data_IF_463778136390
#
_entry.id   IF_463778136390
#
_cell.length_a   1.000
_cell.length_b   1.000
_cell.length_c   1.000
_cell.angle_alpha   90.00
_cell.angle_beta   90.00
_cell.angle_gamma   90.00
#
_symmetry.space_group_name_H-M   'P 1'
#
loop_
_entity.id
_entity.type
_entity.pdbx_description
1 polymer ?
#
# COMPACT_ATOMS: atom_id res chain seq x y z
N UNK A 1 15.23 -3.75 -41.83
CA UNK A 1 14.26 -3.49 -41.40
C UNK A 1 13.40 -4.78 -40.57
N UNK A 2 13.43 -4.44 -39.51
CA UNK A 2 12.46 -4.94 -38.29
C UNK A 2 11.02 -4.27 -38.55
N UNK A 3 9.79 -5.30 -38.65
CA UNK A 3 8.80 -4.77 -38.70
C UNK A 3 8.30 -4.75 -36.96
N UNK A 4 8.28 -3.51 -36.95
CA UNK A 4 7.17 -3.66 -35.29
C UNK A 4 5.90 -4.02 -35.40
N UNK A 5 6.07 -5.68 -34.62
CA UNK A 5 4.11 -5.91 -34.46
C UNK A 5 4.01 -5.08 -33.37
N UNK A 6 2.65 -4.20 -33.76
CA UNK A 6 1.94 -3.25 -32.91
C UNK A 6 0.43 -4.16 -32.00
N UNK A 7 0.65 -3.97 -31.09
CA UNK A 7 0.11 -4.64 -29.72
C UNK A 7 -1.47 -4.68 -30.45
N UNK A 8 -1.92 -5.73 -30.47
CA UNK A 8 -3.86 -5.56 -30.50
C UNK A 8 -4.38 -4.87 -29.54
N UNK A 9 -5.01 -3.69 -30.10
CA UNK A 9 -6.06 -2.82 -29.16
C UNK A 9 -7.46 -3.46 -28.73
N UNK A 10 -7.41 -4.93 -28.74
CA UNK A 10 -8.54 -5.97 -28.42
C UNK A 10 -8.41 -5.88 -26.74
N UNK A 11 -7.62 -5.79 -25.83
CA UNK A 11 -6.82 -5.71 -24.57
C UNK A 11 -7.63 -4.97 -23.55
N UNK A 12 -8.03 -3.63 -24.04
CA UNK A 12 -8.47 -2.76 -23.79
C UNK A 12 -10.08 -2.67 -23.10
N UNK A 13 -10.79 -3.61 -23.88
CA UNK A 13 -11.70 -3.95 -23.39
C UNK A 13 -12.48 -4.21 -21.84
N UNK A 14 -11.43 -4.88 -21.52
CA UNK A 14 -12.05 -5.15 -19.94
C UNK A 14 -11.62 -4.22 -19.17
N UNK A 15 -10.89 -2.62 -19.30
CA UNK A 15 -10.88 -1.58 -18.00
C UNK A 15 -12.14 -1.35 -18.07
N UNK A 16 -13.32 -1.72 -18.74
CA UNK A 16 -14.51 -0.62 -19.00
C UNK A 16 -15.52 -0.73 -17.90
N UNK A 17 -15.48 -1.86 -17.49
CA UNK A 17 -16.19 -2.53 -15.97
C UNK A 17 -15.50 -2.02 -14.60
N UNK A 18 -13.94 -1.71 -14.44
CA UNK A 18 -13.87 -1.18 -13.41
C UNK A 18 -13.79 0.67 -13.53
N UNK A 19 -13.60 1.03 -14.77
CA UNK A 19 -13.61 2.58 -14.98
C UNK A 19 -14.97 2.75 -14.48
N UNK A 20 -16.34 2.18 -14.47
CA UNK A 20 -17.57 2.03 -14.22
C UNK A 20 -17.95 2.35 -12.49
N UNK A 21 -16.46 2.12 -11.62
CA UNK A 21 -16.71 2.11 -10.26
C UNK A 21 -15.75 3.60 -10.16
N UNK A 22 -15.27 4.43 -10.66
CA UNK A 22 -14.51 5.47 -10.67
C UNK A 22 -15.32 6.20 -10.41
N UNK A 23 -16.93 6.29 -10.84
CA UNK A 23 -17.60 7.23 -11.09
C UNK A 23 -18.18 8.32 -9.83
N UNK A 24 -17.57 8.04 -8.59
CA UNK A 24 -18.11 8.45 -7.69
C UNK A 24 -16.67 9.52 -6.59
N UNK A 25 -16.82 10.66 -6.18
CA UNK A 25 -15.70 11.08 -5.56
C UNK A 25 -15.19 10.12 -4.65
N UNK A 26 -13.68 10.00 -4.65
CA UNK A 26 -13.30 9.09 -3.51
C UNK A 26 -13.01 10.02 -2.61
N UNK A 27 -13.39 9.16 -0.90
CA UNK A 27 -13.01 9.57 -0.09
C UNK A 27 -11.50 10.50 0.32
N UNK A 28 -11.45 11.62 1.19
CA UNK A 28 -10.33 11.98 1.33
C UNK A 28 -9.70 10.63 2.00
N UNK A 29 -9.92 9.89 3.04
CA UNK A 29 -9.75 8.74 3.84
C UNK A 29 -9.09 7.34 3.26
N UNK A 30 -9.43 7.57 1.17
CA UNK A 30 -8.89 6.41 0.44
C UNK A 30 -8.16 6.81 -0.61
N UNK A 31 -7.62 8.38 -0.61
CA UNK A 31 -6.54 9.31 -1.26
C UNK A 31 -5.52 9.49 -0.54
N UNK A 32 -5.77 9.29 0.61
CA UNK A 32 -4.35 9.77 1.76
C UNK A 32 -4.36 8.79 3.41
N UNK A 33 -4.09 7.38 2.63
CA UNK A 33 -3.72 6.46 3.32
C UNK A 33 -2.12 6.33 4.25
N UNK A 34 -2.52 5.90 5.12
CA UNK A 34 -1.25 5.73 6.36
C UNK A 34 -1.00 3.98 6.05
N UNK A 35 0.96 4.42 5.51
CA UNK A 35 1.24 2.89 5.80
C UNK A 35 2.55 3.26 5.54
N UNK A 36 3.24 1.95 4.67
CA UNK A 36 4.62 2.51 5.25
C UNK A 36 5.19 2.25 3.56
N UNK A 37 6.52 2.70 3.67
CA UNK A 37 6.78 3.02 2.03
C UNK A 37 7.47 1.71 1.99
N UNK A 38 8.26 1.76 0.28
CA UNK A 38 8.28 2.77 -0.46
C UNK A 38 6.94 2.98 -1.43
N UNK A 39 5.97 1.84 -1.51
CA UNK A 39 5.08 1.93 -2.26
C UNK A 39 3.57 1.50 -2.14
N UNK A 40 3.03 1.79 -2.33
CA UNK A 40 0.99 1.43 -2.14
C UNK A 40 0.74 0.42 -2.70
N UNK A 41 1.22 0.14 -4.19
CA UNK A 41 0.92 -1.15 -4.40
C UNK A 41 1.74 -2.29 -4.31
N UNK A 42 3.32 -1.98 -4.35
CA UNK A 42 4.30 -3.14 -3.94
C UNK A 42 4.46 -3.24 -2.73
N UNK A 43 4.30 -1.83 -1.66
CA UNK A 43 4.19 -2.58 -0.10
C UNK A 43 3.05 -3.06 0.12
N UNK A 44 2.38 -1.53 0.68
CA UNK A 44 0.91 -1.87 1.36
C UNK A 44 -0.21 -2.76 0.92
N UNK A 45 -0.39 -2.53 -0.64
CA UNK A 45 -1.20 -4.16 -0.98
C UNK A 45 -0.54 -5.64 -0.68
N UNK A 46 0.76 -5.50 -0.65
CA UNK A 46 0.85 -6.80 -0.32
C UNK A 46 0.89 -6.76 1.36
N UNK A 47 0.79 -6.30 1.71
CA UNK A 47 1.08 -6.47 3.36
C UNK A 47 -0.24 -6.89 3.99
N UNK A 48 -1.21 -5.88 2.97
CA UNK A 48 -3.31 -5.84 2.90
C UNK A 48 -3.18 -7.41 2.64
N UNK A 49 -2.74 -7.98 1.45
CA UNK A 49 -3.19 -9.18 1.23
C UNK A 49 -2.74 -10.48 2.05
N UNK A 50 -1.78 -10.14 3.05
CA UNK A 50 -1.12 -10.79 3.64
C UNK A 50 -1.89 -11.54 5.16
N UNK A 51 -2.12 -9.91 5.14
CA UNK A 51 -2.76 -9.96 6.65
C UNK A 51 -4.68 -10.11 6.41
N UNK A 52 -5.03 -10.10 5.19
CA UNK A 52 -6.46 -10.46 4.51
C UNK A 52 -6.50 -12.84 4.84
N UNK A 53 -5.03 -12.61 4.19
CA UNK A 53 -5.16 -14.30 4.01
C UNK A 53 -5.10 -15.16 5.74
N UNK A 54 -4.22 -14.44 6.24
CA UNK A 54 -4.37 -15.08 7.46
C UNK A 54 -5.85 -15.03 8.42
N UNK A 55 -6.39 -13.63 8.23
CA UNK A 55 -7.76 -13.59 8.61
C UNK A 55 -8.83 -14.66 8.28
N UNK A 56 -8.66 -14.59 6.74
CA UNK A 56 -9.29 -16.22 6.22
C UNK A 56 -9.24 -17.12 6.94
N UNK A 57 -7.55 -17.63 7.52
CA UNK A 57 -7.58 -18.79 7.87
C UNK A 57 -7.80 -18.21 8.95
N UNK A 58 -8.03 -17.83 9.65
CA UNK A 58 -8.53 -17.82 11.47
C UNK A 58 -10.21 -18.28 11.18
N UNK A 59 -10.60 -17.05 10.75
CA UNK A 59 -11.86 -17.18 10.96
C UNK A 59 -13.03 -18.52 10.16
N UNK A 60 -11.81 -19.48 9.20
CA UNK A 60 -12.36 -20.36 9.00
C UNK A 60 -11.40 -22.22 9.53
N UNK A 61 -10.98 -21.43 10.86
CA UNK A 61 -10.27 -22.37 11.41
C UNK A 61 -9.14 -23.48 11.25
N UNK A 62 -8.69 -22.87 10.18
CA UNK A 62 -7.60 -23.68 9.42
C UNK A 62 -5.97 -23.17 10.12
N UNK A 63 -6.20 -22.16 10.54
CA UNK A 63 -4.89 -21.60 11.03
C UNK A 63 -3.84 -22.70 11.99
N UNK A 64 -4.63 -22.97 12.77
CA UNK A 64 -3.81 -24.66 13.62
C UNK A 64 -3.54 -26.02 12.90
N UNK A 65 -3.87 -25.67 12.01
CA UNK A 65 -3.76 -27.11 10.96
C UNK A 65 -2.51 -26.70 10.32
N UNK A 66 -2.17 -25.21 9.29
CA UNK A 66 -1.15 -25.74 8.85
C UNK A 66 0.37 -25.52 9.34
N UNK A 67 1.16 -26.15 8.81
CA UNK A 67 2.16 -26.64 8.75
C UNK A 67 3.38 -25.86 8.17
N UNK A 68 3.41 -25.38 7.02
CA UNK A 68 4.02 -24.75 6.22
C UNK A 68 3.36 -23.70 5.05
N UNK A 69 4.10 -22.88 4.68
CA UNK A 69 3.39 -22.08 3.62
C UNK A 69 4.27 -21.71 2.45
N UNK A 70 3.92 -21.44 1.53
CA UNK A 70 4.71 -20.81 0.40
C UNK A 70 3.97 -19.06 -0.15
N UNK A 71 4.93 -18.43 -0.60
CA UNK A 71 4.53 -17.05 -1.74
C UNK A 71 4.77 -17.07 -2.92
N UNK A 72 4.10 -16.81 -3.96
CA UNK A 72 3.83 -16.59 -5.50
C UNK A 72 4.01 -15.15 -5.86
N UNK A 73 4.81 -14.75 -6.17
CA UNK A 73 5.03 -13.06 -6.66
C UNK A 73 4.71 -13.37 -7.96
N UNK A 74 3.86 -12.86 -9.31
CA UNK A 74 3.92 -12.53 -10.45
C UNK A 74 3.44 -11.47 -11.01
N UNK A 75 4.02 -11.07 -11.73
CA UNK A 75 4.45 -9.82 -12.91
C UNK A 75 5.04 -8.92 -12.55
N UNK A 76 4.42 -7.90 -12.07
CA UNK A 76 5.02 -6.51 -11.94
C UNK A 76 5.33 -6.61 -10.21
N UNK A 77 4.69 -7.29 -9.21
CA UNK A 77 5.27 -7.83 -8.35
C UNK A 77 6.54 -8.41 -8.07
N UNK A 78 6.89 -9.45 -9.04
CA UNK A 78 7.70 -10.31 -9.51
C UNK A 78 9.36 -9.29 -9.84
N UNK A 79 8.63 -8.46 -10.76
CA UNK A 79 9.75 -7.93 -11.41
C UNK A 79 10.62 -6.99 -10.86
N UNK A 80 9.48 -5.94 -10.00
CA UNK A 80 10.10 -4.92 -9.23
C UNK A 80 10.15 -5.33 -7.47
N UNK A 81 9.34 -5.99 -6.95
CA UNK A 81 9.18 -6.28 -5.34
C UNK A 81 10.65 -6.38 -4.57
N UNK A 82 11.17 -7.04 -5.06
CA UNK A 82 12.59 -7.05 -3.68
C UNK A 82 13.22 -5.70 -4.21
N UNK A 83 13.02 -4.70 -5.33
CA UNK A 83 13.28 -3.53 -4.88
C UNK A 83 12.36 -2.47 -3.95
N UNK A 84 10.81 -2.88 -4.10
CA UNK A 84 10.03 -2.40 -2.84
C UNK A 84 9.73 -3.16 -1.64
N UNK A 85 10.43 -4.02 -1.82
CA UNK A 85 10.30 -4.84 0.01
C UNK A 85 9.25 -5.56 -0.18
N UNK A 86 8.24 -6.21 -1.76
CA UNK A 86 7.11 -7.21 -1.40
C UNK A 86 7.18 -8.12 -0.82
N UNK A 87 7.88 -8.86 -1.09
CA UNK A 87 8.43 -9.85 0.11
C UNK A 87 8.36 -9.35 1.35
N UNK A 88 9.16 -8.85 1.81
CA UNK A 88 9.36 -8.33 3.01
C UNK A 88 7.47 -7.94 3.90
N UNK A 89 6.68 -7.12 2.83
CA UNK A 89 5.52 -6.56 3.12
C UNK A 89 4.46 -7.83 3.45
N UNK A 90 4.70 -8.65 2.39
CA UNK A 90 3.65 -9.79 2.15
C UNK A 90 4.13 -10.90 3.73
N UNK A 91 5.23 -10.87 3.99
CA UNK A 91 5.78 -11.82 5.61
C UNK A 91 4.64 -10.58 6.73
N UNK A 92 5.37 -9.48 6.50
CA UNK A 92 4.49 -8.82 7.93
C UNK A 92 3.16 -8.79 7.94
N UNK A 93 2.25 -8.91 6.61
CA UNK A 93 0.81 -8.88 6.48
C UNK A 93 0.75 -10.21 7.23
N UNK A 94 1.03 -11.51 7.23
CA UNK A 94 1.19 -13.00 7.41
C UNK A 94 1.42 -12.93 8.97
N UNK A 95 2.18 -12.28 9.52
CA UNK A 95 2.67 -11.84 10.93
C UNK A 95 1.20 -11.52 11.63
N UNK A 96 0.32 -10.69 10.47
CA UNK A 96 -0.97 -10.42 11.42
C UNK A 96 -1.07 -8.90 11.75
N UNK A 97 0.54 -8.04 10.82
CA UNK A 97 0.25 -6.61 11.10
C UNK A 97 -0.17 -5.82 9.60
N UNK A 98 -0.48 -4.39 10.16
CA UNK A 98 -0.95 -3.96 9.05
C UNK A 98 -0.79 -2.54 8.95
N UNK A 99 -0.46 -2.20 7.57
CA UNK A 99 0.38 -0.72 7.56
C UNK A 99 -0.06 0.42 7.95
N UNK A 100 -1.62 0.54 8.59
CA UNK A 100 -1.46 1.71 9.21
C UNK A 100 -0.75 1.73 10.62
N UNK A 101 -0.79 0.61 11.53
CA UNK A 101 -0.54 0.94 12.84
C UNK A 101 1.61 -0.19 12.67
N UNK A 102 2.09 -0.52 11.45
CA UNK A 102 3.16 -1.26 11.70
C UNK A 102 4.23 0.26 12.07
N UNK A 103 5.16 -0.24 13.00
CA UNK A 103 6.32 0.48 13.38
C UNK A 103 7.72 -0.11 12.20
N UNK A 104 7.84 1.11 11.67
CA UNK A 104 9.31 0.51 10.53
C UNK A 104 10.16 0.02 11.39
N UNK A 105 10.67 0.64 12.59
CA UNK A 105 11.79 -0.18 13.51
C UNK A 105 11.80 -1.18 13.52
N UNK A 106 10.39 -1.97 13.95
CA UNK A 106 10.61 -3.43 14.09
C UNK A 106 10.80 -4.28 12.98
N UNK A 107 10.49 -3.58 11.79
CA UNK A 107 10.62 -4.55 10.22
C UNK A 107 11.96 -5.44 10.32
N UNK A 108 13.01 -4.98 10.33
CA UNK A 108 14.15 -5.85 10.20
C UNK A 108 14.64 -6.66 11.34
N UNK A 109 14.15 -6.35 12.11
CA UNK A 109 13.64 -7.68 13.66
C UNK A 109 12.96 -9.10 13.34
N UNK A 110 11.99 -8.56 12.97
CA UNK A 110 10.93 -9.44 12.22
C UNK A 110 11.32 -10.11 11.15
N UNK A 111 11.68 -9.35 10.32
CA UNK A 111 12.27 -10.53 9.16
C UNK A 111 13.42 -10.92 9.18
N UNK A 112 14.53 -10.63 10.41
CA UNK A 112 15.96 -10.89 10.94
C UNK A 112 15.02 -12.53 11.34
N UNK A 113 14.20 -12.59 12.43
CA UNK A 113 13.59 -13.39 13.15
C UNK A 113 13.40 -14.67 12.55
N UNK A 114 12.20 -14.54 11.23
CA UNK A 114 12.00 -15.15 10.58
C UNK A 114 13.25 -16.57 9.48
N UNK A 115 14.12 -15.37 8.87
CA UNK A 115 15.32 -15.61 8.57
C UNK A 115 16.04 -16.98 9.19
N UNK A 116 16.09 -16.34 10.92
CA UNK A 116 16.96 -17.53 11.63
C UNK A 116 16.27 -18.48 12.05
N UNK A 117 15.34 -18.23 12.42
CA UNK A 117 14.28 -19.53 12.70
C UNK A 117 13.74 -20.69 11.90
N UNK A 118 13.61 -20.26 10.57
CA UNK A 118 13.00 -20.71 8.97
C UNK A 118 11.38 -21.14 9.87
N UNK A 119 11.10 -19.94 10.21
CA UNK A 119 9.74 -19.78 10.56
C UNK A 119 8.49 -18.32 10.68
N UNK A 120 7.61 -18.64 10.19
CA UNK A 120 6.67 -17.43 10.07
C UNK A 120 5.22 -18.22 11.08
N UNK A 121 5.01 -16.94 12.38
CA UNK A 121 4.12 -16.94 13.14
C UNK A 121 3.11 -16.24 12.28
N UNK A 122 1.69 -17.34 11.94
CA UNK A 122 0.74 -16.63 11.03
C UNK A 122 0.02 -16.03 12.22
N UNK A 123 -0.71 -15.04 11.98
CA UNK A 123 -1.52 -13.99 12.78
C UNK A 123 -0.56 -13.84 13.56
N UNK A 124 0.77 -13.53 13.94
CA UNK A 124 1.14 -13.48 15.49
C UNK A 124 0.67 -14.77 16.19
N UNK A 125 0.49 -16.15 16.09
CA UNK A 125 -0.07 -17.31 16.68
C UNK A 125 0.57 -18.22 16.42
N UNK A 126 0.85 -18.65 14.88
CA UNK A 126 0.25 -19.92 15.30
C UNK A 126 1.70 -20.35 13.91
N UNK A 127 3.34 -20.68 14.71
CA UNK A 127 4.45 -20.96 13.78
C UNK A 127 4.18 -22.12 12.80
N UNK A 128 4.46 -21.63 11.80
CA UNK A 128 4.39 -22.69 10.50
C UNK A 128 5.62 -22.33 10.17
N UNK A 129 6.35 -23.65 9.17
CA UNK A 129 7.59 -24.02 8.29
C UNK A 129 7.88 -22.67 7.47
N UNK A 130 8.96 -21.94 7.07
CA UNK A 130 9.00 -21.19 6.34
C UNK A 130 10.31 -20.34 5.97
N UNK A 131 10.52 -20.94 4.75
CA UNK A 131 11.97 -20.41 4.76
C UNK A 131 12.19 -19.10 3.30
N UNK A 132 12.42 -17.97 3.47
CA UNK A 132 12.00 -16.89 2.62
C UNK A 132 12.92 -16.89 1.46
N UNK A 133 14.17 -17.68 1.35
CA UNK A 133 14.58 -17.98 0.45
C UNK A 133 14.22 -19.37 -0.55
N UNK A 134 13.52 -20.21 0.04
CA UNK A 134 12.77 -21.35 -0.59
C UNK A 134 11.62 -20.78 -0.89
N UNK A 135 10.62 -20.14 0.20
CA UNK A 135 9.39 -20.58 -0.15
C UNK A 135 8.86 -18.84 -0.96
N UNK A 136 9.74 -18.40 -1.00
CA UNK A 136 9.16 -16.89 -1.53
C UNK A 136 9.49 -17.32 -3.47
N UNK A 137 8.40 -17.46 -4.32
CA UNK A 137 8.90 -17.49 -6.00
C UNK A 137 8.35 -16.51 -6.19
N UNK A 138 9.46 -16.14 -7.34
CA UNK A 138 9.57 -14.63 -8.07
C UNK A 138 8.86 -15.03 -9.61
N UNK A 139 8.07 -14.61 -9.74
CA UNK A 139 7.24 -15.49 -11.60
C UNK A 139 7.32 -13.92 -12.51
N UNK A 140 8.17 -13.40 -12.51
CA UNK A 140 7.93 -12.09 -13.31
C UNK A 140 7.16 -12.24 -14.67
N UNK A 141 7.86 -13.75 -15.17
CA UNK A 141 6.83 -14.04 -16.52
C UNK A 141 5.66 -14.74 -16.63
N UNK A 142 4.79 -14.49 -15.30
CA UNK A 142 3.68 -14.98 -15.23
C UNK A 142 2.84 -14.05 -14.87
N UNK A 143 1.99 -13.42 -15.85
CA UNK A 143 1.28 -11.87 -15.94
C UNK A 143 -0.32 -12.60 -15.90
N UNK A 144 -1.23 -12.43 -14.92
CA UNK A 144 -2.14 -12.91 -14.54
C UNK A 144 -3.30 -11.53 -15.83
N UNK A 145 -4.36 -12.17 -16.12
CA UNK A 145 -4.86 -11.43 -17.07
C UNK A 145 -5.57 -10.30 -16.79
N UNK A 146 -6.33 -10.40 -15.32
CA UNK A 146 -7.05 -9.37 -14.41
C UNK A 146 -6.08 -8.05 -14.15
N UNK A 147 -4.84 -8.61 -13.61
CA UNK A 147 -4.40 -7.71 -13.11
C UNK A 147 -2.46 -7.89 -12.94
N UNK A 148 -1.43 -7.05 -13.35
CA UNK A 148 -0.32 -7.46 -13.57
C UNK A 148 0.59 -7.44 -12.00
N UNK A 149 -0.55 -7.27 -11.13
CA UNK A 149 0.15 -7.19 -9.56
C UNK A 149 -0.34 -8.02 -8.90
N UNK A 150 0.07 -9.23 -9.15
CA UNK A 150 -0.37 -10.64 -8.29
C UNK A 150 0.19 -11.22 -7.17
N UNK A 151 -0.68 -11.65 -6.55
CA UNK A 151 0.35 -12.82 -5.52
C UNK A 151 -0.30 -13.65 -4.76
N UNK A 152 0.12 -14.79 -5.02
CA UNK A 152 -0.63 -15.90 -4.47
C UNK A 152 -0.21 -16.57 -2.80
N UNK A 153 -0.66 -17.30 -1.80
CA UNK A 153 -0.50 -17.31 -0.63
C UNK A 153 -0.94 -18.93 -1.02
N UNK A 154 -0.14 -20.00 -0.29
CA UNK A 154 -0.92 -21.21 0.03
C UNK A 154 -0.47 -21.77 1.12
N UNK A 155 -1.23 -22.05 2.33
CA UNK A 155 -0.63 -22.92 3.46
C UNK A 155 -0.83 -23.99 3.11
N UNK A 156 -0.05 -25.42 3.82
CA UNK A 156 -0.62 -26.71 3.64
C UNK A 156 -0.22 -27.52 5.18
N UNK A 157 -1.28 -28.50 5.07
CA UNK A 157 -0.75 -29.74 6.36
C UNK A 157 -0.31 -30.82 6.00
N UNK A 158 0.79 -30.92 6.37
CA UNK A 158 2.03 -31.49 5.90
C UNK A 158 2.04 -31.60 4.00
N UNK A 159 1.72 -32.65 3.29
CA UNK A 159 1.96 -32.36 2.20
C UNK A 159 0.65 -32.04 1.47
N UNK A 160 -0.35 -31.95 1.85
CA UNK A 160 -1.84 -31.58 1.43
C UNK A 160 -1.73 -30.15 1.62
N UNK A 161 -2.15 -29.58 0.14
CA UNK A 161 -3.01 -27.72 0.35
C UNK A 161 -4.12 -27.62 1.20
N UNK A 162 -3.86 -27.10 1.69
CA UNK A 162 -5.20 -27.04 3.33
C UNK A 162 -5.81 -25.92 1.96
N UNK A 163 -5.23 -24.58 2.19
CA UNK A 163 -6.30 -23.36 1.39
C UNK A 163 -4.74 -22.59 0.55
N UNK A 164 -5.17 -21.94 -0.36
CA UNK A 164 -4.74 -21.50 -1.43
C UNK A 164 -5.64 -19.79 -1.64
N UNK A 165 -5.49 -19.10 -1.65
CA UNK A 165 -5.65 -17.44 -2.22
C UNK A 165 -5.07 -16.84 -3.02
N UNK A 166 -5.27 -15.84 -4.45
CA UNK A 166 -4.47 -15.17 -5.24
C UNK A 166 -5.40 -13.88 -4.71
N UNK A 167 -4.31 -13.06 -4.65
CA UNK A 167 -4.94 -11.50 -4.56
C UNK A 167 -3.80 -10.92 -5.66
N UNK A 168 -4.77 -9.47 -5.88
CA UNK A 168 -4.57 -8.64 -6.79
C UNK A 168 -4.54 -7.31 -5.98
N UNK A 169 -2.90 -7.03 -6.25
CA UNK A 169 -2.38 -5.29 -5.60
C UNK A 169 -3.30 -4.28 -6.78
N UNK A 170 -4.64 -3.56 -6.57
CA UNK A 170 -5.07 -2.60 -7.76
C UNK A 170 -5.03 -1.35 -7.94
N UNK A 171 -3.59 -0.70 -7.20
CA UNK A 171 -3.02 0.49 -6.42
C UNK A 171 -3.57 1.32 -5.55
N UNK A 172 -3.21 2.39 -4.87
CA UNK A 172 -3.62 3.44 -3.80
C UNK A 172 -3.63 2.11 -2.32
N UNK A 173 -2.98 0.92 -2.32
CA UNK A 173 -3.16 0.06 -1.35
C UNK A 173 -4.06 -0.71 -1.40
N UNK A 174 -5.08 -0.47 -2.02
CA UNK A 174 -6.51 -1.38 -2.14
C UNK A 174 -5.67 -2.71 -2.99
N UNK A 175 -6.63 -3.69 -2.22
CA UNK A 175 -6.25 -5.27 -2.95
C UNK A 175 -7.85 -5.57 -3.37
N UNK A 176 -7.91 -6.48 -3.89
CA UNK A 176 -8.89 -7.36 -4.58
C UNK A 176 -8.53 -9.16 -5.14
N UNK A 177 -9.20 -10.17 -3.83
CA UNK A 177 -9.28 -11.40 -3.87
C UNK A 177 -10.15 -11.85 -5.31
N UNK A 178 -9.27 -12.70 -5.63
CA UNK A 178 -9.65 -13.65 -6.69
C UNK A 178 -11.02 -14.82 -6.12
N UNK A 179 -11.59 -15.53 -6.77
CA UNK A 179 -12.70 -16.14 -6.76
C UNK A 179 -11.87 -17.64 -5.98
N UNK A 180 -12.20 -18.49 -5.11
CA UNK A 180 -11.48 -19.56 -5.02
C UNK A 180 -11.44 -20.68 -6.28
N UNK A 181 -12.71 -20.32 -7.10
CA UNK A 181 -12.98 -21.59 -8.12
C UNK A 181 -12.37 -21.07 -9.52
N UNK A 182 -12.09 -20.16 -9.30
CA UNK A 182 -11.45 -19.01 -10.49
C UNK A 182 -10.10 -17.93 -10.15
N UNK A 183 -8.72 -18.47 -10.09
CA UNK A 183 -8.13 -17.85 -9.58
C UNK A 183 -7.67 -16.28 -10.33
N UNK A 184 -8.32 -16.41 -12.38
CA UNK A 184 -8.32 -15.82 -12.72
C UNK A 184 -9.53 -14.49 -13.01
N UNK A 185 -10.45 -14.54 -11.68
CA UNK A 185 -11.56 -13.77 -11.89
C UNK A 185 -11.66 -13.56 -10.47
N UNK A 186 -11.87 -11.47 -10.38
CA UNK A 186 -11.95 -11.12 -9.22
C UNK A 186 -13.22 -11.36 -8.11
N UNK A 187 -13.15 -11.23 -7.02
CA UNK A 187 -14.06 -11.50 -6.43
C UNK A 187 -14.64 -9.79 -6.51
N UNK A 188 -15.96 -9.55 -6.90
CA UNK A 188 -16.08 -8.32 -7.30
C UNK A 188 -16.65 -7.83 -5.48
N UNK A 189 -15.65 -6.94 -4.89
CA UNK A 189 -15.98 -6.37 -3.56
C UNK A 189 -17.16 -5.89 -3.02
N UNK A 190 -17.97 -6.14 -2.19
CA UNK A 190 -19.28 -5.92 -1.75
C UNK A 190 -19.32 -4.49 -0.62
N UNK A 191 -18.46 -4.02 -0.71
CA UNK A 191 -18.10 -2.48 -0.58
C UNK A 191 -18.78 -1.25 -1.37
N UNK A 192 -19.26 -1.77 -2.01
CA UNK A 192 -19.83 -1.11 -3.73
C UNK A 192 -21.51 -1.59 -3.36
N UNK A 193 -22.00 -2.03 -2.75
CA UNK A 193 -23.44 -2.34 -2.77
C UNK A 193 -23.58 -1.68 -1.28
N UNK A 194 -24.39 -0.03 -1.29
CA UNK A 194 -24.97 0.44 -0.41
C UNK A 194 -24.34 1.62 -0.25
N UNK A 195 -23.75 2.47 -0.83
CA UNK A 195 -22.86 3.82 -1.09
C UNK A 195 -24.21 4.68 -1.17
N UNK A 196 -23.94 4.93 0.40
CA UNK A 196 -25.18 6.54 0.72
C UNK A 196 -24.63 7.03 -0.66
N UNK A 197 -26.04 8.34 -0.88
CA UNK A 197 -25.79 9.73 -2.05
C UNK A 197 -24.81 10.00 -1.18
N UNK A 198 -23.78 11.14 -1.60
CA UNK A 198 -23.31 12.00 -1.28
C UNK A 198 -24.24 13.56 -1.33
N UNK A 199 -23.81 14.48 -0.51
CA UNK A 199 -24.74 15.61 -0.23
C UNK A 199 -23.96 16.30 -1.51
N UNK A 200 -23.26 16.59 -2.11
CA UNK A 200 -22.12 17.41 -3.30
C UNK A 200 -21.39 16.47 -4.16
N UNK A 201 -22.17 15.80 -5.06
CA UNK A 201 -21.38 14.43 -5.47
C UNK A 201 -20.68 15.36 -6.80
N UNK A 202 -19.37 14.59 -7.48
CA UNK A 202 -19.13 14.98 -8.52
C UNK A 202 -17.89 14.37 -8.83
N UNK A 203 -17.71 14.47 -10.39
CA UNK A 203 -16.32 13.84 -10.72
C UNK A 203 -15.45 14.17 -11.57
N UNK A 204 -15.17 15.43 -11.90
CA UNK A 204 -14.43 16.54 -12.41
C UNK A 204 -14.91 17.88 -11.21
N UNK A 205 -13.52 18.45 -12.19
CA UNK A 205 -12.91 19.41 -11.14
C UNK A 205 -14.08 20.50 -11.54
N UNK A 206 -14.54 20.39 -12.85
CA UNK A 206 -15.44 21.50 -13.05
C UNK A 206 -16.61 21.33 -12.49
N UNK A 207 -17.27 20.26 -12.52
CA UNK A 207 -18.40 20.15 -11.59
C UNK A 207 -18.65 20.54 -10.22
N UNK A 208 -16.89 20.02 -9.52
CA UNK A 208 -16.75 20.06 -7.88
C UNK A 208 -16.39 22.06 -7.68
N UNK A 209 -15.69 22.70 -8.07
CA UNK A 209 -16.29 24.04 -8.58
C UNK A 209 -17.47 24.77 -8.82
N UNK A 210 -18.19 24.37 -10.05
CA UNK A 210 -19.69 24.09 -10.15
C UNK A 210 -20.24 24.58 -8.48
N UNK A 211 -20.57 23.42 -7.95
CA UNK A 211 -21.14 23.21 -6.81
C UNK A 211 -21.15 23.80 -5.38
N UNK A 212 -19.47 23.55 -5.74
CA UNK A 212 -18.76 24.89 -4.43
C UNK A 212 -19.89 26.04 -4.29
N UNK A 213 -19.47 26.59 -5.82
CA UNK A 213 -19.59 28.04 -6.56
C UNK A 213 -21.44 28.54 -6.05
N UNK A 214 -22.56 27.04 -5.98
CA UNK A 214 -24.20 27.32 -6.52
C UNK A 214 -24.51 27.07 -4.91
N UNK A 215 -23.33 26.50 -3.99
CA UNK A 215 -23.97 26.22 -2.52
C UNK A 215 -23.26 27.30 -1.81
N UNK A 216 -22.30 28.33 -2.28
CA UNK A 216 -21.57 29.13 -1.30
C UNK A 216 -20.46 28.40 -0.59
N UNK A 217 -19.91 27.64 -0.89
CA UNK A 217 -19.04 26.28 -0.04
C UNK A 217 -17.81 26.84 -0.41
N UNK A 218 -16.74 26.47 0.16
CA UNK A 218 -15.07 26.38 -0.03
C UNK A 218 -15.40 24.52 -0.61
N UNK A 219 -13.91 24.62 -1.08
CA UNK A 219 -13.55 22.92 -1.61
C UNK A 219 -13.90 22.53 -0.28
N UNK A 220 -12.85 22.57 0.85
CA UNK A 220 -12.98 21.86 1.91
C UNK A 220 -13.92 21.16 2.84
N UNK A 221 -15.23 22.62 2.71
CA UNK A 221 -16.36 22.05 3.51
C UNK A 221 -17.29 21.31 2.61
N UNK A 222 -17.34 21.70 1.35
CA UNK A 222 -17.83 20.66 0.44
C UNK A 222 -17.41 19.29 0.55
N UNK A 223 -16.02 18.76 0.82
CA UNK A 223 -15.64 17.55 0.58
C UNK A 223 -15.35 17.41 2.10
N UNK A 224 -15.62 17.83 3.74
CA UNK A 224 -16.00 17.82 4.37
C UNK A 224 -17.26 17.21 4.64
N UNK A 225 -18.54 17.96 4.08
CA UNK A 225 -19.67 17.35 4.55
C UNK A 225 -20.16 16.17 3.84
N UNK A 226 -19.52 15.83 2.26
CA UNK A 226 -19.15 14.46 1.96
C UNK A 226 -18.77 13.30 2.76
N UNK A 227 -17.66 13.77 3.22
CA UNK A 227 -17.05 12.74 4.43
C UNK A 227 -18.12 12.50 5.70
N UNK A 228 -18.89 13.17 5.98
CA UNK A 228 -19.90 13.39 6.89
C UNK A 228 -21.04 11.99 7.19
N UNK A 229 -21.44 11.94 5.49
CA UNK A 229 -22.17 10.91 5.67
C UNK A 229 -22.01 9.50 5.78
N UNK A 230 -21.03 9.07 5.71
CA UNK A 230 -20.73 7.70 6.43
C UNK A 230 -19.96 7.90 7.70
N UNK A 231 -19.52 9.25 8.35
CA UNK A 231 -19.06 9.01 9.46
C UNK A 231 -19.46 10.04 10.40
N UNK A 232 -19.25 10.60 11.71
CA UNK A 232 -19.80 11.75 12.20
C UNK A 232 -18.51 12.37 12.01
N UNK A 233 -18.91 13.86 12.45
CA UNK A 233 -17.77 15.33 12.71
C UNK A 233 -16.15 15.15 12.86
N UNK A 234 -16.67 14.19 14.43
CA UNK A 234 -15.94 14.23 15.48
C UNK A 234 -14.83 12.61 15.05
N UNK A 235 -15.20 11.72 13.98
CA UNK A 235 -14.95 11.28 13.57
C UNK A 235 -13.84 11.23 12.43
N UNK A 236 -14.57 12.33 11.62
CA UNK A 236 -13.68 13.17 10.47
C UNK A 236 -12.56 13.77 11.18
N UNK A 237 -12.57 14.84 11.98
CA UNK A 237 -11.68 15.15 12.52
C UNK A 237 -10.53 14.45 12.77
N UNK A 238 -10.89 13.89 13.58
CA UNK A 238 -10.24 12.72 14.37
C UNK A 238 -8.79 12.06 13.16
N UNK A 239 -9.39 11.66 12.19
CA UNK A 239 -8.80 11.04 10.95
C UNK A 239 -7.77 12.17 10.29
N UNK A 240 -8.52 12.79 10.14
CA UNK A 240 -7.77 13.98 9.21
C UNK A 240 -6.31 14.38 10.22
N UNK A 241 -6.09 14.57 11.28
CA UNK A 241 -6.10 14.82 12.35
C UNK A 241 -4.34 13.60 12.40
N UNK A 242 -5.29 12.48 12.50
CA UNK A 242 -4.26 11.15 12.00
C UNK A 242 -3.43 11.40 11.36
N UNK A 243 -3.81 11.65 9.99
CA UNK A 243 -3.26 11.79 8.90
C UNK A 243 -2.24 12.82 8.97
N UNK A 244 -2.65 14.19 9.73
CA UNK A 244 -1.47 15.16 9.82
C UNK A 244 -0.02 14.67 10.55
N UNK A 245 -0.44 14.21 11.63
CA UNK A 245 0.40 13.88 12.71
C UNK A 245 1.16 12.51 11.99
N UNK A 246 1.10 11.98 10.55
CA UNK A 246 1.70 10.98 10.31
C UNK A 246 2.69 11.77 8.96
N UNK A 247 2.37 12.52 8.76
CA UNK A 247 2.59 13.56 8.00
C UNK A 247 3.92 14.55 8.50
N UNK A 248 3.81 14.72 9.79
CA UNK A 248 4.53 15.92 10.28
C UNK A 248 5.55 14.64 10.93
N UNK A 249 5.14 13.90 11.60
CA UNK A 249 6.45 12.95 12.05
C UNK A 249 7.31 12.05 10.69
N UNK A 250 6.70 12.24 9.76
CA UNK A 250 7.62 11.19 8.71
C UNK A 250 8.35 12.82 8.33
N UNK A 251 8.29 14.26 7.51
CA UNK A 251 8.76 14.91 7.89
C UNK A 251 10.25 15.04 9.09
N UNK A 252 9.75 14.93 10.18
CA UNK A 252 10.35 15.30 11.44
C UNK A 252 11.47 14.01 11.72
N UNK A 253 10.97 12.88 11.13
CA UNK A 253 12.25 11.67 11.27
C UNK A 253 13.24 11.61 10.57
N UNK A 254 12.33 12.16 8.79
CA UNK A 254 13.37 12.15 7.94
C UNK A 254 14.44 13.50 8.13
N UNK A 255 14.01 14.46 8.78
CA UNK A 255 15.37 15.37 8.47
C UNK A 255 16.16 14.87 10.23
N UNK A 256 15.87 13.98 10.41
CA UNK A 256 16.92 13.45 11.55
C UNK A 256 17.64 12.37 11.15
N UNK A 257 17.14 11.88 10.42
CA UNK A 257 17.79 10.85 10.06
C UNK A 257 19.06 10.92 8.86
N UNK A 258 19.93 10.13 9.28
CA UNK A 258 21.42 10.55 8.58
C UNK A 258 22.08 8.81 7.84
N UNK A 259 21.14 7.82 8.04
CA UNK A 259 22.06 6.47 7.38
C UNK A 259 21.54 6.55 6.22
N UNK A 260 22.40 5.31 5.27
CA UNK A 260 22.23 5.32 3.83
C UNK A 260 20.45 4.32 3.76
N UNK A 261 20.48 4.89 2.77
CA UNK A 261 18.95 4.39 2.33
C UNK A 261 18.95 2.52 2.09
N UNK A 262 18.37 1.84 2.24
CA UNK A 262 18.21 0.60 1.87
C UNK A 262 18.46 0.63 0.41
N UNK A 263 18.41 -0.97 -0.03
CA UNK A 263 18.85 -1.26 -1.86
C UNK A 263 20.26 -0.97 -1.90
N UNK A 264 20.70 -1.48 -3.30
CA UNK A 264 22.20 -1.84 -3.75
C UNK A 264 22.97 -0.76 -4.32
N UNK A 265 22.35 0.52 -4.24
CA UNK A 265 22.93 1.50 -4.32
C UNK A 265 23.35 2.63 -2.94
N UNK A 266 23.11 2.28 -2.01
CA UNK A 266 23.97 2.97 -0.47
C UNK A 266 23.66 4.38 -0.76
N UNK A 267 22.31 4.91 -1.65
CA UNK A 267 22.24 6.49 -1.68
C UNK A 267 22.10 7.01 0.28
N UNK A 268 23.17 7.75 0.03
CA UNK A 268 22.97 8.52 1.03
C UNK A 268 21.79 9.61 1.35
N UNK A 269 20.97 9.47 3.00
CA UNK A 269 20.37 10.60 2.78
C UNK A 269 21.12 11.91 3.08
N UNK A 270 19.77 13.06 2.65
CA UNK A 270 20.89 14.47 2.08
C UNK A 270 19.76 15.33 3.08
N UNK A 271 18.36 14.99 3.57
CA UNK A 271 17.31 15.82 4.27
C UNK A 271 18.38 16.14 5.07
N UNK A 272 18.99 15.75 6.24
CA UNK A 272 19.49 16.04 7.19
C UNK A 272 20.81 17.16 6.97
N UNK A 273 21.99 16.70 6.38
CA UNK A 273 22.43 17.64 5.50
C UNK A 273 22.28 19.25 5.29
N UNK A 274 21.15 19.18 4.90
CA UNK A 274 20.35 20.69 3.65
C UNK A 274 20.01 21.22 4.73
N UNK A 275 19.01 19.99 5.69
CA UNK A 275 18.84 20.88 6.85
C UNK A 275 19.45 22.03 8.06
N UNK A 276 20.52 21.35 7.99
CA UNK A 276 21.60 22.24 9.08
C UNK A 276 22.43 23.12 8.09
N UNK A 277 22.33 22.99 7.01
CA UNK A 277 23.04 24.05 6.05
C UNK A 277 22.24 25.31 6.20
N UNK A 278 20.57 25.38 5.91
CA UNK A 278 19.50 25.88 5.90
C UNK A 278 19.23 26.76 7.05
N UNK A 279 19.48 25.98 8.02
CA UNK A 279 19.40 26.57 9.47
C UNK A 279 20.51 27.84 10.15
N UNK A 280 22.03 27.85 8.97
CA UNK A 280 23.01 28.27 9.51
C UNK A 280 22.73 29.85 8.37
N UNK A 281 22.23 29.69 7.45
CA UNK A 281 21.63 30.80 6.65
C UNK A 281 20.54 31.87 6.76
N UNK A 282 20.57 32.35 7.70
CA UNK A 282 19.21 32.92 8.64
C UNK A 282 19.21 34.52 7.41
N UNK A 283 19.86 35.37 6.97
CA UNK A 283 19.40 36.06 6.09
C UNK A 283 19.60 36.02 5.05
N UNK A 284 19.31 34.80 4.40
CA UNK A 284 19.38 34.62 2.89
C UNK A 284 17.67 34.80 2.60
N UNK A 285 17.35 35.62 2.07
CA UNK A 285 15.82 35.70 1.63
C UNK A 285 15.16 34.57 0.94
N UNK A 286 16.19 33.53 0.00
CA UNK A 286 16.39 32.44 -0.82
C UNK A 286 16.16 31.25 0.23
N UNK A 287 16.02 31.26 1.15
CA UNK A 287 16.17 30.28 2.36
C UNK A 287 15.15 29.14 2.80
N UNK A 288 13.80 30.47 1.97
CA UNK A 288 12.40 29.50 2.17
C UNK A 288 12.11 28.30 1.10
N UNK A 289 12.98 28.72 -0.23
CA UNK A 289 12.88 27.57 -0.99
C UNK A 289 13.71 26.32 -0.65
N UNK A 290 14.69 25.92 0.25
CA UNK A 290 15.75 25.48 0.12
C UNK A 290 14.66 24.52 1.77
N UNK A 291 14.21 25.29 2.35
CA UNK A 291 12.83 24.80 3.53
C UNK A 291 12.00 23.68 2.68
N UNK A 292 11.88 24.41 1.39
CA UNK A 292 10.55 23.24 1.00
C UNK A 292 10.86 21.90 0.39
N UNK A 293 12.57 22.27 0.01
CA UNK A 293 13.35 21.31 -0.69
C UNK A 293 13.74 20.03 0.64
N UNK A 294 14.56 20.55 2.12
CA UNK A 294 14.48 19.98 2.49
C UNK A 294 13.15 19.06 3.70
N UNK A 295 12.02 19.59 3.28
CA UNK A 295 10.48 18.56 3.39
C UNK A 295 10.43 17.88 2.56
N UNK A 296 10.37 17.86 1.56
CA UNK A 296 10.53 17.16 0.00
C UNK A 296 11.31 16.11 0.44
N UNK A 297 12.48 16.57 0.67
CA UNK A 297 13.28 15.15 0.66
C UNK A 297 13.45 14.78 1.81
N UNK A 298 13.20 14.90 3.30
CA UNK A 298 12.93 14.19 4.54
C UNK A 298 11.94 13.49 3.94
N UNK A 299 10.34 13.68 3.41
CA UNK A 299 9.71 12.06 3.31
C UNK A 299 9.70 11.77 2.31
N UNK A 300 10.77 11.83 1.23
CA UNK A 300 10.70 10.83 0.42
C UNK A 300 11.95 9.97 1.22
N UNK A 301 12.96 10.29 1.57
CA UNK A 301 14.02 9.80 1.90
C UNK A 301 13.63 8.56 3.14
N UNK A 302 12.17 8.98 3.80
CA UNK A 302 11.13 8.34 4.84
C UNK A 302 10.22 6.87 4.18
N UNK A 303 9.88 7.58 2.93
CA UNK A 303 9.16 6.82 2.19
C UNK A 303 9.93 5.48 1.33
N UNK A 304 11.59 5.87 0.81
CA UNK A 304 12.44 5.10 0.47
C UNK A 304 13.17 3.97 1.16
N UNK A 305 13.14 4.85 2.58
CA UNK A 305 13.46 3.91 3.94
C UNK A 305 12.72 2.95 3.87
N UNK A 306 11.52 2.79 3.77
CA UNK A 306 10.46 1.93 4.05
C UNK A 306 9.59 2.52 5.55
N UNK A 307 9.73 3.67 5.43
CA UNK A 307 9.22 4.61 7.15
C UNK A 307 7.82 4.59 7.08
N UNK A 308 7.16 5.18 7.82
CA UNK A 308 5.76 5.50 7.85
C UNK A 308 5.33 6.38 7.49
N UNK A 309 4.42 6.60 6.57
CA UNK A 309 4.28 7.77 5.49
C UNK A 309 2.57 7.80 5.48
N UNK A 310 1.92 8.68 4.92
CA UNK A 310 0.88 8.71 3.92
C UNK A 310 1.09 8.61 2.63
N UNK A 311 0.49 7.51 1.66
CA UNK A 311 0.93 6.76 0.76
C UNK A 311 0.34 7.34 -0.17
N UNK A 312 -0.45 8.48 -0.20
CA UNK A 312 -1.06 9.13 -0.90
C UNK A 312 -0.85 9.21 -2.05
N UNK A 313 -1.19 10.15 -3.07
CA UNK A 313 -0.27 11.08 -4.23
C UNK A 313 0.57 11.70 -3.65
N UNK A 314 1.50 11.33 -3.22
CA UNK A 314 2.89 12.37 -3.04
C UNK A 314 3.49 12.85 -4.51
#
# INVERSE_FOLDING_TARGET
MRQSEAFPAERLCHFSKFEFQLKMAVSVFDMFKVGIGPSSSHTVGPMRAGHAFVKVLRDRGMLEQATSLKIELMGSLAATGKGHGTDTAAQLGLLGRIPETMDPDEVSVLIGDIRASRQLKLDGMHAVAFDPEADIAFHADKVPAFHTNAMEFSVFAGDSLLYRRRYYSVGGGFIVAAREDDPEQPVTPKAFQGVKTKPYPYRTGDELMKIARDNNLTIAELVYRNECVDRTPEEVDRRLDEVWQVMHAAVERGMRQTEVLPGPFRIARRANALMQDVRQRTDDPLAVLDWVNVYAMAVAEENAAGGRVVTAPT
#
